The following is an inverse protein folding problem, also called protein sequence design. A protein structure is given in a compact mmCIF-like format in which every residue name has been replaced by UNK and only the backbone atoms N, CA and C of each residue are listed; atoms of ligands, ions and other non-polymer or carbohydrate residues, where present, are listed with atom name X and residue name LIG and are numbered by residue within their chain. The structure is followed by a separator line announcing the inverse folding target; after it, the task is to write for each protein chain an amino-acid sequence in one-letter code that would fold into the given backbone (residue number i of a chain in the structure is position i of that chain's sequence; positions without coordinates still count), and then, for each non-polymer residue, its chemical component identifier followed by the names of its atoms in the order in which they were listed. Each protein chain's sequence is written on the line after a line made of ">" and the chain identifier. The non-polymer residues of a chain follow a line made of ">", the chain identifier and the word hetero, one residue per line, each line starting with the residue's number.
data_IF_643737789774
#
_entry.id   IF_643737789774
#
_cell.length_a   1.000
_cell.length_b   1.000
_cell.length_c   1.000
_cell.angle_alpha   90.00
_cell.angle_beta   90.00
_cell.angle_gamma   90.00
#
_symmetry.space_group_name_H-M   'P 1'
#
loop_
_entity.id
_entity.type
_entity.pdbx_description
1 polymer ?
#
# COMPACT_ATOMS: atom_id res chain seq x y z
N UNK A 1 -8.87 25.51 -1.84
CA UNK A 1 -7.48 25.58 -2.59
C UNK A 1 -7.11 23.88 -1.20
N UNK A 2 -7.44 24.08 -0.12
CA UNK A 2 -6.67 22.94 0.32
C UNK A 2 -7.41 21.59 0.29
N UNK A 3 -8.41 21.15 -0.23
CA UNK A 3 -9.04 20.35 -0.85
C UNK A 3 -8.46 19.74 -2.00
N UNK A 4 -8.56 20.82 -2.56
CA UNK A 4 -7.88 20.27 -4.22
C UNK A 4 -6.53 19.31 -3.86
N UNK A 5 -5.50 20.25 -2.91
CA UNK A 5 -4.07 19.86 -2.56
C UNK A 5 -4.17 18.10 -2.03
N UNK A 6 -4.97 18.11 -0.63
CA UNK A 6 -5.25 16.71 -0.43
C UNK A 6 -5.70 15.79 -1.71
N UNK A 7 -6.52 16.16 -2.36
CA UNK A 7 -6.63 15.28 -3.32
C UNK A 7 -5.70 14.66 -4.28
N UNK A 8 -5.02 16.18 -4.80
CA UNK A 8 -3.66 16.00 -5.70
C UNK A 8 -2.30 15.20 -4.93
N UNK A 9 -2.34 15.30 -4.11
CA UNK A 9 -1.21 14.82 -3.09
C UNK A 9 -1.90 13.05 -2.42
N UNK A 10 -2.99 13.02 -2.43
CA UNK A 10 -3.48 11.71 -2.21
C UNK A 10 -3.39 10.91 -3.54
N UNK A 11 -3.47 11.65 -4.83
CA UNK A 11 -3.69 10.83 -6.56
C UNK A 11 -1.72 10.45 -7.01
N UNK A 12 -1.24 11.92 -6.23
CA UNK A 12 0.38 11.34 -5.93
C UNK A 12 0.76 10.30 -5.23
N UNK A 13 0.35 10.23 -4.65
CA UNK A 13 0.85 8.94 -3.53
C UNK A 13 -0.18 7.44 -4.43
N UNK A 14 -0.87 8.15 -4.77
CA UNK A 14 -1.89 6.72 -5.44
C UNK A 14 -0.54 6.41 -6.42
N UNK A 15 -0.45 7.23 -7.16
CA UNK A 15 0.40 6.49 -8.22
C UNK A 15 1.80 6.38 -8.19
N UNK A 16 2.46 6.48 -6.93
CA UNK A 16 3.44 6.18 -6.61
C UNK A 16 3.39 4.40 -6.18
N UNK A 17 2.05 4.18 -5.48
CA UNK A 17 1.72 2.40 -4.91
C UNK A 17 1.44 2.08 -6.20
N UNK A 18 1.07 2.60 -7.37
CA UNK A 18 0.64 1.67 -8.80
C UNK A 18 2.17 1.03 -9.41
N UNK A 19 2.84 2.71 -9.04
CA UNK A 19 4.19 2.39 -9.68
C UNK A 19 5.18 1.19 -9.09
N UNK A 20 5.29 1.06 -7.50
CA UNK A 20 6.00 -0.15 -6.81
C UNK A 20 5.25 -1.60 -7.06
N UNK A 21 3.63 -1.51 -7.33
CA UNK A 21 3.54 -2.35 -7.64
C UNK A 21 3.58 -2.73 -9.36
N UNK A 22 3.72 -2.38 -9.97
CA UNK A 22 4.03 -2.73 -11.19
C UNK A 22 5.83 -3.00 -11.58
N UNK A 23 6.15 -2.16 -10.50
CA UNK A 23 7.88 -2.55 -10.71
C UNK A 23 8.18 -4.18 -9.85
N UNK A 24 7.52 -4.28 -8.58
CA UNK A 24 7.09 -5.17 -8.49
C UNK A 24 6.68 -7.04 -8.90
N UNK A 25 6.01 -6.33 -9.96
CA UNK A 25 5.60 -7.52 -11.06
C UNK A 25 6.05 -7.24 -12.63
N UNK A 26 7.09 -7.08 -12.72
CA UNK A 26 8.19 -6.97 -13.94
C UNK A 26 8.55 -7.86 -14.28
N UNK A 27 8.52 -8.90 -13.67
CA UNK A 27 9.11 -10.17 -13.94
C UNK A 27 7.89 -11.42 -13.83
N UNK A 28 7.32 -11.04 -13.51
CA UNK A 28 5.74 -12.04 -13.13
C UNK A 28 5.51 -11.96 -11.71
N UNK A 29 4.16 -11.96 -11.44
CA UNK A 29 3.24 -12.11 -10.36
C UNK A 29 4.26 -12.74 -8.96
N UNK A 30 5.26 -13.60 -9.45
CA UNK A 30 5.91 -14.48 -8.27
C UNK A 30 6.68 -13.04 -7.57
N UNK A 31 6.92 -11.77 -8.49
CA UNK A 31 7.87 -11.10 -7.87
C UNK A 31 6.55 -10.05 -6.05
N UNK A 32 5.76 -10.42 -6.35
CA UNK A 32 4.73 -10.07 -5.20
C UNK A 32 4.07 -10.97 -3.93
N UNK A 33 4.55 -12.09 -4.71
CA UNK A 33 4.29 -13.59 -4.00
C UNK A 33 4.05 -13.30 -2.22
N UNK A 34 5.11 -12.49 -1.97
CA UNK A 34 5.04 -12.39 -0.24
C UNK A 34 3.52 -11.52 0.00
N UNK A 35 2.80 -10.56 -0.36
CA UNK A 35 1.00 -9.85 -0.04
C UNK A 35 0.42 -11.23 -0.01
N UNK A 36 0.74 -12.66 -0.36
CA UNK A 36 -0.41 -13.66 -0.36
C UNK A 36 -0.11 -14.45 0.64
N UNK A 37 -0.93 -15.19 1.15
CA UNK A 37 -1.13 -16.37 2.37
C UNK A 37 0.18 -17.26 1.76
N UNK A 38 0.30 -17.96 3.35
CA UNK A 38 1.78 -18.81 3.35
C UNK A 38 1.58 -19.88 2.40
N UNK A 39 0.49 -20.72 2.08
CA UNK A 39 0.23 -21.11 1.21
C UNK A 39 0.39 -21.51 0.03
N UNK A 40 0.05 -19.92 -0.37
CA UNK A 40 0.67 -20.03 -2.05
C UNK A 40 2.07 -19.22 -2.20
N UNK A 41 2.33 -18.88 -0.86
CA UNK A 41 4.22 -18.89 -1.15
C UNK A 41 4.63 -19.99 -0.91
N UNK A 42 4.02 -20.94 -0.20
CA UNK A 42 5.05 -22.53 -0.01
C UNK A 42 4.54 -23.26 -1.46
N UNK A 43 3.36 -22.81 -2.39
CA UNK A 43 3.19 -23.58 -3.88
C UNK A 43 4.62 -23.32 -4.61
N UNK A 44 4.39 -21.93 -4.62
CA UNK A 44 5.49 -20.90 -5.38
C UNK A 44 6.54 -21.42 -5.36
N UNK A 45 7.43 -22.09 -3.76
CA UNK A 45 8.67 -22.44 -3.48
C UNK A 45 8.43 -23.70 -3.89
N UNK A 46 7.50 -24.45 -3.61
CA UNK A 46 7.86 -26.28 -4.16
C UNK A 46 7.55 -26.27 -5.58
N UNK A 47 7.10 -25.84 -6.43
CA UNK A 47 7.20 -25.47 -7.60
C UNK A 47 8.69 -24.94 -8.67
N UNK A 48 9.41 -24.40 -8.00
CA UNK A 48 10.50 -23.86 -8.08
C UNK A 48 11.05 -22.48 -8.62
N UNK A 49 9.51 -21.68 -8.65
CA UNK A 49 9.38 -20.46 -9.02
C UNK A 49 10.51 -18.92 -8.25
N UNK A 50 10.34 -19.47 -6.72
CA UNK A 50 11.01 -18.86 -5.58
C UNK A 50 11.70 -19.43 -4.63
N UNK A 51 12.07 -18.62 -3.99
CA UNK A 51 12.64 -19.50 -2.57
C UNK A 51 12.20 -18.60 -1.74
N UNK A 52 12.42 -19.09 -0.29
CA UNK A 52 11.86 -18.33 1.09
C UNK A 52 12.75 -17.19 1.00
N UNK A 53 14.12 -17.42 1.15
CA UNK A 53 15.49 -16.31 1.20
C UNK A 53 14.73 -15.25 -0.04
N UNK A 54 14.46 -15.44 -1.20
CA UNK A 54 13.96 -14.50 -1.92
C UNK A 54 12.57 -13.31 -1.96
N UNK A 55 11.68 -14.15 -0.95
CA UNK A 55 9.89 -13.96 -0.71
C UNK A 55 10.62 -12.55 0.40
N UNK A 56 11.07 -13.34 1.31
CA UNK A 56 11.61 -12.23 2.19
C UNK A 56 12.47 -10.97 2.31
N UNK A 57 13.36 -11.27 1.04
CA UNK A 57 14.22 -9.65 0.33
C UNK A 57 12.98 -8.99 -0.51
N UNK A 58 11.97 -9.83 -1.20
CA UNK A 58 11.10 -9.03 -1.84
C UNK A 58 10.22 -8.20 -0.60
N UNK A 59 9.68 -8.74 0.45
CA UNK A 59 8.82 -8.29 1.31
C UNK A 59 9.97 -7.15 1.97
N UNK A 60 11.29 -6.98 2.37
CA UNK A 60 12.03 -6.15 2.79
C UNK A 60 12.05 -4.72 2.07
N UNK A 61 12.30 -4.86 0.09
CA UNK A 61 12.00 -3.81 -0.34
C UNK A 61 10.42 -3.62 -0.50
N UNK A 62 9.71 -4.49 -0.40
CA UNK A 62 8.37 -3.60 -0.68
C UNK A 62 8.03 -2.65 0.79
N UNK A 63 8.89 -2.59 1.96
CA UNK A 63 8.74 -2.41 3.15
C UNK A 63 9.34 -1.42 3.27
N UNK A 64 10.52 -1.20 2.29
CA UNK A 64 11.25 0.20 1.87
C UNK A 64 10.87 1.35 1.64
N UNK A 65 9.81 0.88 0.16
CA UNK A 65 8.78 1.77 -0.06
C UNK A 65 8.03 2.44 0.82
N UNK A 66 7.79 1.67 2.10
CA UNK A 66 6.96 2.64 2.72
C UNK A 66 7.74 3.73 3.77
N UNK A 67 9.52 3.97 3.25
CA UNK A 67 9.77 5.06 3.92
C UNK A 67 9.38 6.02 2.55
N UNK A 68 10.16 5.48 1.54
CA UNK A 68 10.16 6.70 0.16
C UNK A 68 7.96 7.37 0.65
N UNK A 69 7.13 6.68 0.86
CA UNK A 69 5.99 6.98 0.97
C UNK A 69 5.90 7.96 1.92
N UNK A 70 6.37 7.93 3.15
CA UNK A 70 6.59 8.94 4.40
C UNK A 70 7.62 10.20 3.47
N UNK A 71 8.51 10.15 2.73
CA UNK A 71 9.20 10.95 2.60
C UNK A 71 8.61 12.15 1.61
N UNK A 72 7.17 11.68 1.31
CA UNK A 72 6.49 12.12 0.46
C UNK A 72 4.93 13.00 0.91
N UNK A 73 5.18 12.37 1.72
CA UNK A 73 3.46 12.37 3.05
C UNK A 73 3.98 13.45 3.55
N UNK A 74 4.58 13.77 4.30
CA UNK A 74 5.25 14.59 5.33
C UNK A 74 5.57 16.02 4.61
N UNK A 75 6.19 16.23 3.80
CA UNK A 75 6.67 17.43 2.97
C UNK A 75 5.14 17.79 2.52
N UNK A 76 4.20 16.90 1.98
CA UNK A 76 3.37 17.71 1.40
C UNK A 76 2.29 18.19 2.81
N UNK A 77 2.19 17.64 3.55
CA UNK A 77 1.27 18.43 5.29
C UNK A 77 1.79 19.62 5.43
N UNK A 78 3.47 18.75 5.58
CA UNK A 78 4.27 20.07 6.71
C UNK A 78 4.78 21.25 5.77
N UNK A 79 4.50 20.92 4.53
CA UNK A 79 5.45 22.24 3.87
C UNK A 79 4.46 23.26 2.62
N UNK A 80 3.95 22.00 1.62
CA UNK A 80 2.90 22.09 1.12
C UNK A 80 1.90 22.81 1.63
N UNK A 81 1.18 22.38 2.74
CA UNK A 81 -0.53 22.33 2.83
C UNK A 81 0.05 23.53 4.34
N UNK A 82 1.33 23.19 4.95
CA UNK A 82 2.06 24.20 6.22
C UNK A 82 0.57 23.69 7.53
N UNK A 83 0.05 22.70 7.17
CA UNK A 83 -0.34 22.34 8.34
C UNK A 83 0.39 22.33 9.85
N UNK A 84 -0.24 23.04 10.76
CA UNK A 84 0.58 22.89 12.39
C UNK A 84 -0.22 22.39 13.56
N UNK A 85 0.07 21.98 14.07
CA UNK A 85 -0.26 21.18 15.45
C UNK A 85 -1.22 19.64 14.69
N UNK A 86 -1.16 19.32 15.95
CA UNK A 86 -1.25 17.34 15.77
C UNK A 86 -3.04 17.49 14.81
N UNK A 87 -3.67 18.30 15.45
CA UNK A 87 -4.68 18.33 14.70
C UNK A 87 -5.04 18.25 13.36
N UNK A 88 -4.86 19.17 12.66
CA UNK A 88 -4.30 19.75 11.44
C UNK A 88 -3.63 18.44 10.68
N UNK A 89 -2.50 18.33 11.03
CA UNK A 89 -1.62 17.28 10.44
C UNK A 89 -1.92 15.88 10.38
N UNK A 90 -3.14 15.54 11.43
CA UNK A 90 -4.05 14.26 11.72
C UNK A 90 -4.83 14.04 10.88
N UNK A 91 -6.08 14.89 10.45
CA UNK A 91 -6.54 15.07 9.19
C UNK A 91 -6.13 14.98 7.99
N UNK A 92 -5.35 15.86 7.82
CA UNK A 92 -4.83 15.96 6.86
C UNK A 92 -4.10 14.20 5.91
N UNK A 93 -3.10 14.19 6.58
CA UNK A 93 -2.62 12.93 6.66
C UNK A 93 -3.40 11.79 6.25
N UNK A 94 -4.69 11.37 7.12
CA UNK A 94 -5.30 10.97 7.23
C UNK A 94 -6.43 10.74 6.01
N UNK A 95 -7.11 11.81 5.66
CA UNK A 95 -7.86 11.91 3.96
C UNK A 95 -6.55 11.44 2.92
N UNK A 96 -5.31 11.99 2.94
CA UNK A 96 -4.60 11.77 1.84
C UNK A 96 -4.23 10.03 1.82
N UNK A 97 -3.71 9.32 3.13
CA UNK A 97 -4.00 8.15 3.34
C UNK A 97 -4.88 7.37 2.96
N UNK A 98 -6.38 7.39 3.07
CA UNK A 98 -7.78 7.12 2.80
C UNK A 98 -7.83 7.21 0.96
N UNK A 99 -7.61 8.54 1.01
CA UNK A 99 -7.58 8.68 -0.86
C UNK A 99 -6.62 7.56 -1.56
N UNK A 100 -5.51 7.28 -1.00
CA UNK A 100 -4.80 6.20 -1.23
C UNK A 100 -5.39 4.60 -1.29
N UNK A 101 -5.82 4.58 -0.36
CA UNK A 101 -6.49 3.55 0.52
C UNK A 101 -7.45 3.22 -0.52
N UNK A 102 -8.39 3.93 -1.19
CA UNK A 102 -9.58 3.60 -2.26
C UNK A 102 -8.84 3.33 -3.20
N UNK A 103 -7.43 4.10 -3.69
CA UNK A 103 -6.77 3.83 -5.45
C UNK A 103 -6.24 2.18 -5.01
N UNK A 104 -5.83 1.86 -3.67
CA UNK A 104 -5.57 0.51 -3.66
C UNK A 104 -6.73 -0.74 -3.84
N UNK A 105 -7.81 -0.27 -3.11
CA UNK A 105 -8.83 -1.12 -3.62
C UNK A 105 -9.60 -1.05 -4.58
N UNK A 106 -9.78 -0.06 -5.04
CA UNK A 106 -10.57 0.43 -6.33
C UNK A 106 -9.69 -0.61 -7.84
N UNK A 107 -8.36 0.21 -7.70
CA UNK A 107 -8.02 0.87 -8.86
C UNK A 107 -6.68 -0.60 -8.75
N UNK A 108 -6.05 -1.12 -7.90
CA UNK A 108 -5.13 -2.51 -7.61
C UNK A 108 -5.86 -3.63 -7.32
N UNK A 109 -6.41 -4.11 -6.34
CA UNK A 109 -7.10 -5.01 -5.74
C UNK A 109 -8.46 -5.42 -6.81
N UNK A 110 -9.50 -4.63 -7.44
CA UNK A 110 -10.74 -5.28 -7.74
C UNK A 110 -10.56 -4.78 -9.34
N UNK A 111 -10.11 -4.09 -9.65
CA UNK A 111 -9.20 -3.69 -11.26
C UNK A 111 -8.08 -5.10 -11.73
N UNK A 112 -7.33 -3.93 -11.47
CA UNK A 112 -5.97 -4.72 -11.69
C UNK A 112 -5.72 -6.11 -11.35
N UNK A 113 -5.69 -6.09 -10.48
CA UNK A 113 -5.85 -7.67 -9.91
C UNK A 113 -7.08 -8.79 -10.11
N UNK A 114 -8.08 -7.91 -9.62
CA UNK A 114 -9.44 -9.16 -9.88
C UNK A 114 -9.30 -9.12 -11.80
N UNK A 115 -9.43 -8.40 -12.56
CA UNK A 115 -10.00 -8.34 -13.74
C UNK A 115 -8.49 -8.43 -15.16
N UNK A 116 -7.51 -8.56 -14.48
CA UNK A 116 -6.43 -8.76 -15.71
C UNK A 116 -5.43 -10.13 -15.11
N UNK A 117 -4.67 -10.30 -16.26
CA UNK A 117 -3.81 -11.50 -15.96
C UNK A 117 -2.93 -11.51 -15.44
N UNK A 118 -2.25 -10.04 -15.44
CA UNK A 118 -0.78 -9.95 -14.28
C UNK A 118 -0.46 -10.12 -13.49
N UNK A 119 -1.35 -10.68 -12.78
CA UNK A 119 -1.13 -11.27 -11.78
C UNK A 119 -1.43 -12.92 -11.07
N UNK A 120 -2.24 -13.35 -12.14
CA UNK A 120 -1.78 -14.56 -11.93
C UNK A 120 -0.58 -15.18 -12.13
N UNK A 121 -0.08 -16.49 -11.27
CA UNK A 121 1.01 -16.95 -10.93
C UNK A 121 0.67 -18.44 -11.32
N UNK A 122 1.65 -18.81 -12.37
CA UNK A 122 1.68 -20.09 -13.13
C UNK A 122 1.72 -21.38 -12.28
N UNK A 123 0.57 -22.00 -12.66
CA UNK A 123 0.79 -23.33 -11.61
C UNK A 123 0.08 -23.11 -10.51
N UNK A 124 -0.40 -22.16 -10.00
CA UNK A 124 -0.97 -21.94 -8.67
C UNK A 124 -2.75 -21.14 -9.25
N UNK A 125 -3.40 -21.73 -10.28
CA UNK A 125 -4.51 -20.57 -10.83
C UNK A 125 -5.75 -21.34 -9.87
N UNK A 126 -5.79 -22.52 -9.38
CA UNK A 126 -6.11 -23.45 -8.71
C UNK A 126 -6.81 -23.02 -6.76
N UNK A 127 -5.79 -21.98 -6.82
CA UNK A 127 -5.74 -21.33 -5.49
C UNK A 127 -6.59 -19.74 -5.48
N UNK A 128 -6.91 -19.47 -7.09
CA UNK A 128 -7.92 -18.30 -7.20
C UNK A 128 -9.17 -18.35 -6.57
N UNK A 129 -9.62 -17.22 -5.73
CA UNK A 129 -9.16 -15.83 -5.42
C UNK A 129 -7.80 -15.88 -4.43
N UNK A 130 -6.57 -15.90 -4.76
CA UNK A 130 -5.47 -16.39 -3.37
C UNK A 130 -5.79 -15.01 -2.22
N UNK A 131 -6.95 -14.29 -2.13
CA UNK A 131 -7.54 -13.54 -1.13
C UNK A 131 -8.94 -13.72 -1.14
N UNK A 132 -9.15 -14.24 -0.06
CA UNK A 132 -11.08 -14.44 0.13
C UNK A 132 -11.46 -13.14 0.31
N UNK A 133 -13.07 -13.34 0.12
CA UNK A 133 -13.77 -12.17 0.39
C UNK A 133 -14.26 -11.48 1.70
N UNK A 134 -13.66 -12.47 2.92
CA UNK A 134 -13.57 -12.21 3.96
C UNK A 134 -12.26 -11.05 4.30
N UNK A 135 -11.10 -11.62 4.28
CA UNK A 135 -9.96 -11.31 4.15
C UNK A 135 -9.94 -9.75 3.53
N UNK A 136 -10.95 -9.24 2.40
CA UNK A 136 -11.08 -8.02 1.88
C UNK A 136 -11.55 -7.10 2.47
N UNK A 137 -12.93 -8.09 3.06
CA UNK A 137 -13.93 -6.73 4.11
C UNK A 137 -12.84 -6.93 5.18
N UNK A 138 -12.12 -7.43 5.67
CA UNK A 138 -11.42 -6.75 7.09
C UNK A 138 -10.17 -6.35 6.80
N UNK A 139 -9.82 -6.05 5.21
CA UNK A 139 -8.57 -5.22 4.64
C UNK A 139 -9.37 -3.93 4.78
N UNK A 140 -10.30 -4.09 4.49
CA UNK A 140 -11.27 -2.69 4.05
C UNK A 140 -11.00 -2.04 5.37
N UNK A 141 -11.82 -2.57 6.18
CA UNK A 141 -12.18 -1.63 7.59
C UNK A 141 -10.66 -1.78 8.63
N UNK A 142 -9.99 -2.52 8.30
CA UNK A 142 -8.92 -2.02 8.78
C UNK A 142 -7.71 -1.16 8.07
N UNK A 143 -8.15 -0.77 6.78
CA UNK A 143 -6.91 0.05 6.15
C UNK A 143 -7.87 1.38 6.35
N UNK A 144 -8.78 1.98 6.51
CA UNK A 144 -9.36 2.79 7.33
C UNK A 144 -9.26 3.11 8.91
N UNK A 145 -8.91 2.36 9.88
CA UNK A 145 -8.42 2.33 11.18
C UNK A 145 -7.30 2.66 11.49
N UNK A 146 -6.35 1.73 10.38
CA UNK A 146 -5.22 2.00 10.54
C UNK A 146 -4.11 3.16 9.67
N UNK A 147 -5.15 3.40 8.08
CA UNK A 147 -4.19 5.08 7.87
C UNK A 147 -4.68 6.00 9.45
N UNK A 148 -5.81 6.03 10.07
CA UNK A 148 -5.97 6.83 10.66
C UNK A 148 -5.11 6.93 12.40
N UNK A 149 -5.12 6.04 12.51
CA UNK A 149 -3.95 5.32 13.73
C UNK A 149 -2.37 5.90 13.36
N UNK A 150 -2.27 5.29 12.32
CA UNK A 150 -0.89 5.99 11.47
C UNK A 150 -0.82 7.19 11.69
N UNK A 151 -1.53 8.07 10.58
CA UNK A 151 -2.16 9.44 10.69
C UNK A 151 -1.39 10.11 12.12
N UNK A 152 -2.23 9.52 13.23
CA UNK A 152 -2.37 10.37 14.51
C UNK A 152 -1.23 10.07 15.30
N UNK A 153 -0.43 8.97 14.91
CA UNK A 153 1.28 8.74 15.59
C UNK A 153 2.54 9.84 15.14
N UNK A 154 2.18 9.77 13.64
CA UNK A 154 3.04 11.03 12.74
C UNK A 154 2.61 12.07 12.82
N UNK A 155 1.34 12.62 13.16
CA UNK A 155 0.80 13.68 13.29
C UNK A 155 1.27 14.07 15.07
N UNK A 156 1.17 12.87 16.23
CA UNK A 156 1.51 13.57 17.18
C UNK A 156 3.09 13.11 17.51
N UNK A 157 4.26 12.63 16.79
CA UNK A 157 5.67 12.48 16.57
C UNK A 157 6.10 14.23 16.15
N UNK A 158 5.24 14.37 14.75
CA UNK A 158 5.79 15.57 14.35
C UNK A 158 5.62 17.09 15.24
N UNK A 159 4.68 16.77 16.10
CA UNK A 159 3.77 17.84 17.16
C UNK A 159 5.07 18.16 17.87
N UNK A 160 5.58 16.72 18.40
CA UNK A 160 6.85 17.24 19.85
C UNK A 160 8.00 17.67 19.33
N UNK A 161 8.43 17.53 17.81
CA UNK A 161 9.33 18.27 17.04
C UNK A 161 8.76 20.15 16.45
N UNK A 162 7.94 20.30 17.19
CA UNK A 162 7.28 21.56 16.94
C UNK A 162 6.31 22.11 15.79
N UNK A 163 6.47 21.21 15.31
CA UNK A 163 5.65 21.16 13.84
C UNK A 163 3.69 21.24 14.22
#
# INVERSE_FOLDING_TARGET
>A
MLLIHLLLEGILLGILLVLACASGIRGGAVGMVHLYHKDVQKRCVELGLTTEKNIRRRALLMKLCTVVYLAVLLPCVLVVNKARGFFEMCWQMTVILLIVNLIDRLLIDEFWVGHTKAWIIPGTEDMMPYINSRDKAFKWVGGIVCSSVAAAIFAGIMTLFGF
#
